data_IF_880261758595
#
_entry.id   IF_880261758595
#
_cell.length_a   1.000
_cell.length_b   1.000
_cell.length_c   1.000
_cell.angle_alpha   90.00
_cell.angle_beta   90.00
_cell.angle_gamma   90.00
#
_symmetry.space_group_name_H-M   'P 1'
#
loop_
_entity.id
_entity.type
_entity.pdbx_description
1 polymer ?
#
# COMPACT_ATOMS: atom_id res chain seq x y z
N UNK A 1 -31.62 -5.87 11.13
CA UNK A 1 -30.81 -5.60 10.24
C UNK A 1 -29.76 -4.54 10.45
N UNK A 2 -28.17 -4.93 10.28
CA UNK A 2 -27.13 -3.45 10.38
C UNK A 2 -26.61 -3.42 8.98
N UNK A 3 -26.16 -2.28 8.85
CA UNK A 3 -25.81 -1.48 7.46
C UNK A 3 -24.16 -2.01 7.45
N UNK A 4 -23.34 -2.53 6.18
CA UNK A 4 -22.22 -1.88 5.79
C UNK A 4 -21.88 -1.23 4.91
N UNK A 5 -21.00 -0.18 4.98
CA UNK A 5 -20.64 0.50 3.95
C UNK A 5 -19.83 -0.09 3.19
N UNK A 6 -19.62 -0.10 1.64
CA UNK A 6 -18.67 -0.36 1.09
C UNK A 6 -17.72 0.56 1.02
N UNK A 7 -16.22 -0.16 1.23
CA UNK A 7 -14.76 0.85 0.70
C UNK A 7 -14.49 1.04 -0.66
N UNK A 8 -15.27 0.84 -1.08
CA UNK A 8 -15.31 1.42 -2.71
C UNK A 8 -16.15 2.23 -3.44
N UNK A 9 -17.45 2.26 -3.55
CA UNK A 9 -18.59 3.13 -3.85
C UNK A 9 -18.98 4.15 -2.65
N UNK A 10 -18.77 3.25 -1.95
CA UNK A 10 -19.74 4.01 -0.15
C UNK A 10 -20.99 3.55 -0.35
N UNK A 11 -21.33 2.82 -0.89
CA UNK A 11 -22.80 2.47 -0.94
C UNK A 11 -22.87 1.38 0.08
N UNK A 12 -24.59 1.16 0.91
CA UNK A 12 -24.70 0.92 1.74
C UNK A 12 -25.56 -0.69 1.43
N UNK A 13 -24.65 -1.80 2.23
CA UNK A 13 -25.24 -3.14 2.14
C UNK A 13 -26.06 -3.63 3.05
N UNK A 14 -27.20 -3.92 3.53
CA UNK A 14 -28.09 -4.40 4.44
C UNK A 14 -27.68 -6.10 4.68
N UNK A 15 -27.74 -6.29 5.71
CA UNK A 15 -27.65 -7.62 5.69
C UNK A 15 -28.06 -8.01 7.56
N UNK A 16 -28.25 -9.42 7.45
CA UNK A 16 -29.34 -9.73 8.98
C UNK A 16 -27.96 -10.38 9.84
N UNK A 17 -27.93 -9.77 10.76
CA UNK A 17 -27.03 -9.69 12.24
C UNK A 17 -27.30 -11.26 12.81
N UNK A 18 -28.24 -11.96 12.79
CA UNK A 18 -28.73 -12.38 13.34
C UNK A 18 -28.48 -14.32 12.69
N UNK A 19 -27.94 -14.01 11.94
CA UNK A 19 -27.98 -15.23 10.98
C UNK A 19 -26.02 -15.61 11.26
N UNK A 20 -25.32 -14.45 11.96
CA UNK A 20 -23.57 -14.72 12.20
C UNK A 20 -23.47 -14.32 13.68
N UNK A 21 -21.92 -14.93 14.20
CA UNK A 21 -21.74 -15.04 15.59
C UNK A 21 -20.71 -13.94 15.12
N UNK A 22 -20.89 -13.39 16.84
CA UNK A 22 -20.20 -11.97 17.02
C UNK A 22 -18.50 -12.66 16.87
N UNK A 23 -17.78 -11.53 16.41
CA UNK A 23 -16.61 -11.97 16.10
C UNK A 23 -15.51 -12.71 14.87
N UNK A 24 -16.88 -13.45 14.03
CA UNK A 24 -16.83 -13.84 12.64
C UNK A 24 -16.53 -12.61 11.85
N UNK A 25 -15.66 -13.43 10.21
CA UNK A 25 -15.04 -12.61 9.59
C UNK A 25 -16.38 -13.20 8.33
N UNK A 26 -16.52 -11.95 7.83
CA UNK A 26 -18.27 -11.97 6.89
C UNK A 26 -17.53 -11.51 5.70
N UNK A 27 -17.70 -12.09 4.67
CA UNK A 27 -17.68 -11.48 3.29
C UNK A 27 -18.48 -10.81 2.34
N UNK A 28 -18.75 -10.02 2.03
CA UNK A 28 -19.49 -9.37 1.27
C UNK A 28 -19.29 -8.93 -0.33
N UNK A 29 -20.02 -8.82 -0.89
CA UNK A 29 -19.80 -8.47 -2.72
C UNK A 29 -20.44 -7.44 -2.43
N UNK A 30 -20.19 -6.01 -2.57
CA UNK A 30 -21.12 -5.01 -3.39
C UNK A 30 -21.72 -5.16 -4.77
N UNK A 31 -23.26 -5.03 -4.35
CA UNK A 31 -23.81 -4.94 -5.77
C UNK A 31 -24.16 -3.72 -6.35
N UNK A 32 -23.20 -2.46 -6.51
CA UNK A 32 -23.35 -1.59 -7.16
C UNK A 32 -21.75 -1.61 -7.88
N UNK A 33 -21.02 -2.17 -7.58
CA UNK A 33 -19.60 -2.08 -7.98
C UNK A 33 -18.85 -3.56 -8.08
N UNK A 34 -19.50 -4.47 -7.40
CA UNK A 34 -19.23 -5.99 -7.51
C UNK A 34 -18.39 -6.47 -6.98
N UNK A 35 -17.27 -5.58 -6.08
CA UNK A 35 -16.30 -5.95 -5.27
C UNK A 35 -16.39 -6.51 -3.67
N UNK A 36 -15.19 -7.38 -3.77
CA UNK A 36 -15.88 -8.55 -2.70
C UNK A 36 -14.54 -7.39 -1.58
N UNK A 37 -15.73 -7.67 -0.18
CA UNK A 37 -14.65 -7.43 1.13
C UNK A 37 -14.97 -7.58 2.04
N UNK A 38 -13.90 -8.01 2.82
CA UNK A 38 -14.56 -8.52 4.63
C UNK A 38 -14.46 -7.70 5.57
N UNK A 39 -15.35 -8.28 6.68
CA UNK A 39 -15.88 -7.24 8.39
C UNK A 39 -15.76 -8.38 9.21
N UNK A 40 -15.29 -7.93 10.13
CA UNK A 40 -15.55 -8.79 11.56
C UNK A 40 -16.81 -7.86 12.17
N UNK A 41 -17.70 -8.86 12.33
CA UNK A 41 -18.96 -8.56 13.09
C UNK A 41 -18.37 -8.52 14.54
N UNK A 42 -19.06 -7.53 15.26
CA UNK A 42 -18.91 -7.21 16.31
C UNK A 42 -17.83 -6.14 17.34
N UNK A 43 -17.68 -5.13 16.36
CA UNK A 43 -16.58 -4.40 16.67
C UNK A 43 -16.95 -3.09 16.70
N UNK A 44 -17.89 -2.23 17.59
CA UNK A 44 -18.45 -1.35 17.58
C UNK A 44 -18.29 -0.32 18.84
N UNK A 45 -17.27 0.03 19.39
CA UNK A 45 -17.29 1.39 20.10
C UNK A 45 -16.14 2.22 19.27
N UNK A 46 -16.95 3.25 18.54
CA UNK A 46 -17.02 4.56 18.04
C UNK A 46 -16.60 5.53 19.79
N UNK A 47 -15.14 5.72 18.83
CA UNK A 47 -14.67 7.07 19.24
C UNK A 47 -14.96 8.31 17.90
N UNK A 48 -15.71 8.68 17.38
CA UNK A 48 -15.90 9.30 16.47
C UNK A 48 -16.72 10.38 17.07
N UNK A 49 -16.29 11.66 18.18
CA UNK A 49 -17.03 12.32 17.72
C UNK A 49 -15.66 13.78 18.80
N UNK A 50 -14.81 14.38 18.43
CA UNK A 50 -14.89 15.79 17.88
C UNK A 50 -14.05 16.07 16.85
N UNK A 51 -14.62 16.55 15.50
CA UNK A 51 -14.00 16.66 14.48
C UNK A 51 -13.89 18.57 14.92
N UNK A 52 -13.17 18.91 15.66
CA UNK A 52 -12.07 20.27 15.65
C UNK A 52 -10.68 19.98 15.82
N UNK A 53 -9.97 19.98 14.64
CA UNK A 53 -8.33 20.18 14.21
C UNK A 53 -8.57 19.69 12.90
N UNK A 54 -8.37 20.02 11.75
CA UNK A 54 -8.34 21.31 10.75
C UNK A 54 -7.78 22.16 11.45
N UNK A 55 -6.04 22.09 12.14
CA UNK A 55 -5.36 22.76 12.16
C UNK A 55 -4.78 21.82 11.24
N UNK A 56 -3.56 22.37 10.50
CA UNK A 56 -2.39 21.25 9.82
C UNK A 56 -1.59 21.47 11.77
N UNK A 57 -1.36 20.66 12.36
CA UNK A 57 -0.10 20.79 13.27
C UNK A 57 0.75 21.01 11.92
N UNK A 58 1.18 22.04 11.91
CA UNK A 58 2.76 22.92 11.65
C UNK A 58 3.53 22.48 12.51
N UNK A 59 4.35 21.19 13.07
CA UNK A 59 5.07 21.37 13.43
C UNK A 59 5.95 21.63 12.15
N UNK A 60 6.90 22.44 12.24
CA UNK A 60 7.79 22.98 11.20
C UNK A 60 8.43 22.35 11.02
N UNK A 61 8.55 21.29 10.81
CA UNK A 61 9.58 19.99 9.89
C UNK A 61 8.99 20.44 8.56
N UNK A 62 9.94 20.88 7.66
CA UNK A 62 9.17 20.87 6.37
C UNK A 62 9.12 19.01 6.27
N UNK A 63 7.95 18.94 5.33
CA UNK A 63 7.43 17.68 4.98
C UNK A 63 8.68 17.73 3.67
N UNK A 64 9.46 16.78 3.92
CA UNK A 64 10.61 16.36 2.87
C UNK A 64 9.73 15.50 2.07
N UNK A 65 9.44 16.20 1.00
CA UNK A 65 8.96 15.54 -0.07
C UNK A 65 10.48 14.20 -1.05
N UNK A 66 10.43 12.86 -0.45
CA UNK A 66 10.94 12.06 -1.22
C UNK A 66 10.20 11.29 -2.23
N UNK A 67 9.07 11.86 -2.23
CA UNK A 67 8.19 10.80 -3.50
C UNK A 67 8.02 10.09 -2.49
N UNK A 68 6.97 8.98 -3.51
CA UNK A 68 5.76 8.45 -3.06
C UNK A 68 5.44 7.25 -4.11
N UNK A 69 5.26 5.93 -3.90
CA UNK A 69 4.81 4.89 -4.51
C UNK A 69 3.42 4.66 -5.03
N UNK A 70 2.87 4.44 -5.62
CA UNK A 70 1.76 4.51 -6.23
C UNK A 70 1.44 3.22 -6.63
N UNK A 71 0.39 2.28 -5.63
CA UNK A 71 0.32 0.87 -5.74
C UNK A 71 -0.63 0.89 -6.41
N UNK A 72 -0.92 0.22 -8.32
CA UNK A 72 -2.35 0.39 -8.74
C UNK A 72 -3.44 -1.05 -8.23
N UNK A 73 -4.68 -0.38 -8.39
CA UNK A 73 -5.50 -1.22 -7.39
C UNK A 73 -5.93 -2.32 -8.72
N UNK A 74 -5.95 -3.86 -7.98
CA UNK A 74 -5.95 -5.21 -8.65
C UNK A 74 -6.96 -5.35 -8.21
N UNK A 75 -7.24 -7.09 -8.03
CA UNK A 75 -8.14 -7.94 -7.46
C UNK A 75 -7.98 -8.48 -5.91
N UNK A 76 -6.09 -8.04 -5.60
CA UNK A 76 -6.09 -8.76 -4.50
C UNK A 76 -5.98 -7.42 -3.50
N UNK A 77 -6.06 -5.70 -3.89
CA UNK A 77 -5.82 -5.02 -2.93
C UNK A 77 -6.68 -3.52 -3.30
N UNK A 78 -6.49 -2.72 -3.00
CA UNK A 78 -7.05 -1.25 -3.67
C UNK A 78 -5.84 -0.80 -3.85
N UNK A 79 -6.11 0.66 -4.62
CA UNK A 79 -5.00 1.71 -4.38
C UNK A 79 -4.47 1.92 -3.27
N UNK A 80 -3.03 2.05 -2.96
CA UNK A 80 -1.92 2.85 -1.80
C UNK A 80 -1.43 3.86 -2.54
N UNK A 81 -1.01 4.07 -1.50
CA UNK A 81 0.11 5.19 -2.17
C UNK A 81 1.02 5.32 -0.32
N UNK A 82 2.32 5.00 -0.74
CA UNK A 82 3.29 4.93 0.30
C UNK A 82 4.46 5.89 0.05
N UNK A 83 4.32 7.25 0.94
CA UNK A 83 5.68 7.70 1.42
C UNK A 83 6.92 7.33 1.24
N UNK A 84 7.56 7.60 0.46
CA UNK A 84 9.06 6.92 0.68
C UNK A 84 10.12 8.08 1.57
N UNK A 85 11.05 7.55 2.22
CA UNK A 85 11.63 8.03 3.35
C UNK A 85 13.27 8.37 2.31
N UNK A 86 13.87 9.13 2.72
CA UNK A 86 15.66 8.98 2.51
C UNK A 86 15.99 7.76 3.28
N UNK A 87 17.26 6.91 2.31
CA UNK A 87 17.33 5.51 2.80
C UNK A 87 16.61 4.49 2.27
N UNK A 88 16.60 3.59 2.92
CA UNK A 88 16.34 1.96 2.57
C UNK A 88 14.65 2.43 2.49
N UNK A 89 14.18 1.53 1.16
CA UNK A 89 12.48 1.59 1.77
C UNK A 89 12.44 -0.02 1.56
N UNK A 90 12.11 -1.08 2.30
CA UNK A 90 11.87 -2.10 1.86
C UNK A 90 10.38 -2.08 2.18
N UNK A 91 9.73 -2.96 1.06
CA UNK A 91 8.84 -2.86 0.24
C UNK A 91 8.12 -4.65 0.24
N UNK A 92 6.70 -4.68 0.08
CA UNK A 92 6.79 -6.31 0.57
C UNK A 92 4.91 -6.05 1.28
N UNK A 93 4.84 -7.50 0.88
CA UNK A 93 3.64 -7.74 1.85
C UNK A 93 3.11 -7.68 3.39
N UNK A 94 2.47 -6.77 3.43
CA UNK A 94 2.10 -6.53 4.88
C UNK A 94 1.77 -7.59 5.75
N UNK A 95 2.45 -8.06 6.87
CA UNK A 95 2.35 -9.56 7.76
C UNK A 95 2.58 -8.39 9.57
N UNK A 96 2.11 -9.05 10.35
CA UNK A 96 2.31 -8.62 11.85
C UNK A 96 3.38 -9.08 12.24
N UNK A 97 4.15 -7.98 12.45
CA UNK A 97 5.97 -8.30 13.12
C UNK A 97 6.85 -8.68 11.90
N UNK A 98 6.32 -8.38 10.74
CA UNK A 98 7.20 -8.24 9.86
C UNK A 98 7.70 -6.67 9.51
N UNK A 99 9.24 -6.35 9.84
CA UNK A 99 9.96 -5.67 9.94
C UNK A 99 10.21 -4.34 8.73
N UNK A 100 9.38 -4.59 8.23
CA UNK A 100 9.25 -3.57 6.90
C UNK A 100 9.05 -2.45 6.97
N UNK A 101 9.29 -1.34 6.52
CA UNK A 101 9.16 -0.20 6.36
C UNK A 101 8.13 0.85 5.26
N UNK A 102 7.84 -0.12 4.64
CA UNK A 102 6.98 0.30 3.38
C UNK A 102 6.04 -0.89 2.69
N UNK A 103 5.29 -1.19 3.66
CA UNK A 103 4.35 -2.88 3.79
C UNK A 103 3.42 -2.30 3.18
N UNK A 104 2.44 -3.28 1.48
CA UNK A 104 1.70 -3.46 0.88
C UNK A 104 0.61 -4.21 1.41
N UNK A 105 -0.61 -3.70 1.89
CA UNK A 105 -1.69 -4.33 2.15
C UNK A 105 -2.54 -5.15 1.11
N UNK A 106 -1.68 -6.30 0.69
CA UNK A 106 -2.06 -7.52 -0.01
C UNK A 106 -2.74 -8.74 0.43
N UNK A 107 -3.68 -9.38 -0.72
CA UNK A 107 -3.92 -11.05 -0.53
C UNK A 107 -3.21 -11.63 -1.43
N UNK A 108 -2.32 -11.19 -2.34
CA UNK A 108 -1.53 -11.62 -3.75
C UNK A 108 -0.93 -12.75 -2.62
N UNK A 109 -0.93 -13.45 -3.32
CA UNK A 109 -0.09 -14.69 -2.96
C UNK A 109 1.04 -14.39 -3.06
N UNK A 110 1.80 -14.36 -4.49
CA UNK A 110 3.13 -13.81 -5.32
C UNK A 110 4.04 -13.46 -4.41
N UNK A 111 3.27 -11.85 -3.96
CA UNK A 111 4.10 -11.10 -3.62
C UNK A 111 4.77 -11.64 -2.14
N UNK A 112 5.72 -11.20 -1.62
CA UNK A 112 6.25 -12.01 -0.69
C UNK A 112 6.90 -10.96 0.44
N UNK A 113 6.69 -11.15 1.50
CA UNK A 113 6.80 -10.28 2.89
C UNK A 113 8.09 -9.35 2.59
N UNK A 114 9.14 -9.77 2.54
CA UNK A 114 10.40 -9.05 1.60
C UNK A 114 10.30 -8.73 0.32
N UNK A 115 10.38 -8.18 -0.43
CA UNK A 115 10.03 -8.47 -1.52
C UNK A 115 11.20 -7.63 -3.10
N UNK A 116 10.81 -6.24 -2.62
CA UNK A 116 11.93 -5.70 -2.87
C UNK A 116 12.58 -4.13 -2.39
N UNK A 117 13.40 -3.46 -2.81
CA UNK A 117 13.59 -2.35 -1.86
C UNK A 117 14.21 -1.11 -2.77
N UNK A 118 13.62 0.21 -2.41
CA UNK A 118 14.01 1.19 -3.00
C UNK A 118 14.98 2.06 -2.08
N UNK A 119 15.92 2.30 -2.83
CA UNK A 119 16.84 3.24 -1.70
C UNK A 119 17.17 4.75 -2.14
N UNK A 120 16.45 5.72 -1.50
CA UNK A 120 16.59 7.27 -1.25
C UNK A 120 17.66 7.74 -1.27
N UNK A 121 18.08 8.42 -2.02
CA UNK A 121 19.79 8.90 -1.22
C UNK A 121 19.76 10.83 -2.49
N UNK A 122 20.69 11.44 -2.02
CA UNK A 122 20.77 12.68 -2.63
C UNK A 122 22.30 12.83 -3.56
N UNK A 123 22.29 13.25 -4.66
CA UNK A 123 23.51 13.29 -5.16
C UNK A 123 24.21 14.35 -4.69
N UNK A 124 25.32 14.88 -4.91
CA UNK A 124 26.06 15.76 -4.84
C UNK A 124 25.49 17.40 -5.28
N UNK A 125 24.38 17.24 -6.23
CA UNK A 125 23.89 18.54 -6.21
C UNK A 125 22.59 18.59 -5.27
N UNK A 126 22.48 17.71 -4.37
CA UNK A 126 21.35 17.83 -3.67
C UNK A 126 19.93 16.52 -4.63
N UNK A 127 20.10 16.52 -5.84
CA UNK A 127 18.77 16.15 -6.19
C UNK A 127 18.74 14.65 -5.66
N UNK A 128 17.40 13.78 -5.87
CA UNK A 128 16.81 12.54 -5.34
C UNK A 128 17.02 11.71 -6.06
N UNK A 129 17.86 10.53 -5.83
CA UNK A 129 18.12 9.40 -6.76
C UNK A 129 17.39 8.11 -6.09
N UNK A 130 16.80 7.04 -6.77
CA UNK A 130 16.23 6.13 -6.62
C UNK A 130 16.54 5.19 -7.09
N UNK A 131 17.20 3.94 -6.18
CA UNK A 131 18.11 2.77 -7.14
C UNK A 131 16.91 1.34 -6.38
N UNK A 132 16.31 0.71 -7.06
CA UNK A 132 15.85 -0.36 -7.09
C UNK A 132 16.37 -1.74 -7.18
N UNK A 133 16.44 -3.01 -6.14
CA UNK A 133 16.95 -3.92 -5.77
C UNK A 133 15.63 -4.99 -5.74
N UNK A 134 16.09 -5.95 -6.34
CA UNK A 134 15.02 -7.03 -5.73
C UNK A 134 15.87 -7.65 -4.25
N UNK A 135 14.69 -7.82 -3.59
CA UNK A 135 14.92 -8.81 -2.47
C UNK A 135 15.14 -10.52 -2.28
N UNK A 136 14.92 -10.91 -1.32
CA UNK A 136 14.80 -12.14 -1.50
C UNK A 136 13.22 -12.88 -1.88
N UNK A 137 13.04 -11.96 -3.07
CA UNK A 137 11.42 -12.65 -3.90
C UNK A 137 11.52 -13.97 -4.51
N UNK A 138 10.65 -14.77 -4.48
CA UNK A 138 10.43 -15.81 -5.01
C UNK A 138 9.80 -15.46 -6.49
N UNK A 139 9.22 -15.09 -7.07
CA UNK A 139 8.43 -14.26 -8.05
C UNK A 139 9.51 -13.37 -8.97
N UNK A 140 10.27 -12.43 -8.40
CA UNK A 140 11.53 -11.51 -9.04
C UNK A 140 10.43 -10.26 -9.20
N UNK A 141 11.25 -9.34 -9.07
CA UNK A 141 10.87 -7.63 -9.19
C UNK A 141 11.26 -7.65 -10.91
N UNK A 142 10.21 -6.54 -11.80
CA UNK A 142 10.10 -6.61 -13.09
C UNK A 142 10.09 -4.88 -13.30
N UNK A 143 10.89 -4.44 -13.70
CA UNK A 143 11.42 -3.25 -14.53
C UNK A 143 10.95 -2.81 -15.67
N UNK A 144 10.05 -2.52 -17.11
CA UNK A 144 9.63 -2.67 -17.85
C UNK A 144 9.44 -3.79 -18.75
N UNK A 145 8.82 -4.75 -17.86
CA UNK A 145 8.82 -6.22 -17.86
C UNK A 145 10.40 -6.97 -18.12
N UNK A 146 11.26 -6.43 -17.73
CA UNK A 146 12.87 -7.00 -17.14
C UNK A 146 12.89 -7.24 -15.90
N UNK A 147 13.24 -8.83 -15.83
CA UNK A 147 13.73 -9.35 -14.51
C UNK A 147 15.08 -8.51 -13.98
N UNK A 148 14.95 -8.03 -12.75
CA UNK A 148 16.40 -7.84 -12.14
C UNK A 148 16.77 -8.81 -12.03
N UNK A 149 18.33 -8.90 -12.21
CA UNK A 149 19.07 -9.91 -11.89
C UNK A 149 19.33 -10.33 -10.13
N UNK A 150 20.13 -11.36 -9.93
CA UNK A 150 21.32 -11.10 -8.40
C UNK A 150 21.26 -10.39 -8.45
N UNK A 151 21.43 -9.61 -7.13
CA UNK A 151 22.19 -8.56 -6.91
C UNK A 151 22.10 -7.14 -7.20
N UNK A 152 21.21 -7.41 -8.80
CA UNK A 152 21.33 -5.78 -9.24
C UNK A 152 20.67 -4.68 -8.85
N UNK A 153 21.22 -3.60 -9.36
CA UNK A 153 20.88 -2.42 -8.53
C UNK A 153 20.28 -1.60 -10.33
N UNK A 154 19.17 -1.00 -9.97
CA UNK A 154 18.77 -0.16 -11.22
C UNK A 154 18.40 1.02 -10.94
N UNK A 155 18.35 2.03 -11.17
CA UNK A 155 18.49 3.58 -11.51
C UNK A 155 16.97 3.48 -12.17
N UNK A 156 15.96 4.11 -10.96
CA UNK A 156 14.40 4.17 -11.69
C UNK A 156 13.93 6.45 -11.30
N UNK A 157 13.15 6.06 -11.90
CA UNK A 157 13.25 7.52 -12.33
C UNK A 157 11.70 8.09 -12.14
N UNK A 158 11.47 9.08 -12.42
CA UNK A 158 9.98 10.00 -12.29
C UNK A 158 9.18 9.31 -13.24
N UNK A 159 8.09 8.38 -13.05
CA UNK A 159 7.14 7.80 -14.04
C UNK A 159 7.27 6.36 -14.06
N UNK A 160 8.43 5.89 -13.29
CA UNK A 160 8.86 4.22 -13.34
C UNK A 160 8.01 3.31 -13.44
N UNK A 161 7.58 2.43 -14.04
CA UNK A 161 6.24 1.29 -13.57
C UNK A 161 7.19 0.26 -13.10
N UNK A 162 7.11 -0.36 -12.11
CA UNK A 162 7.43 -1.87 -11.75
C UNK A 162 6.29 -2.47 -11.16
N UNK A 163 6.83 -3.98 -11.20
CA UNK A 163 5.99 -5.10 -10.76
C UNK A 163 6.54 -5.67 -9.73
N UNK A 164 5.58 -6.25 -8.99
CA UNK A 164 6.00 -7.19 -7.81
C UNK A 164 5.10 -8.06 -7.58
N UNK A 165 5.23 -10.03 -7.85
CA UNK A 165 3.83 -10.61 -7.93
C UNK A 165 3.24 -9.89 -9.01
N UNK A 166 1.64 -10.07 -8.21
CA UNK A 166 0.35 -9.31 -9.61
C UNK A 166 0.18 -7.59 -9.46
N UNK A 167 1.23 -7.07 -8.89
CA UNK A 167 1.73 -5.87 -8.33
C UNK A 167 1.84 -4.90 -8.75
N UNK A 168 1.29 -3.98 -9.51
CA UNK A 168 1.99 -2.75 -10.62
C UNK A 168 2.48 -1.67 -9.34
N UNK A 169 3.54 -0.60 -9.81
CA UNK A 169 3.76 0.10 -8.92
C UNK A 169 4.22 1.25 -9.75
N UNK A 170 3.57 2.80 -9.76
CA UNK A 170 4.65 3.80 -9.87
C UNK A 170 5.09 4.57 -9.54
N UNK A 171 6.46 4.69 -9.63
CA UNK A 171 7.21 5.66 -8.67
C UNK A 171 6.67 6.60 -9.62
N UNK A 172 6.73 8.09 -8.48
CA UNK A 172 6.68 9.36 -8.25
C UNK A 172 7.92 10.01 -7.20
N UNK A 173 8.23 10.55 -8.05
CA UNK A 173 9.43 11.17 -7.45
C UNK A 173 9.43 12.31 -6.63
N UNK A 174 9.81 12.74 -5.54
CA UNK A 174 9.85 13.97 -5.15
C UNK A 174 10.41 15.34 -5.90
N UNK A 175 9.40 16.17 -5.21
CA UNK A 175 9.77 17.72 -5.76
C UNK A 175 10.76 17.82 -5.39
N UNK A 176 12.07 18.58 -5.86
CA UNK A 176 13.55 19.29 -5.57
C UNK A 176 12.88 20.39 -4.82
#
# INVERSE_FOLDING_TARGET
MKRVRCPKCKSFITFDETKYSVGQRLAFVCPNCNKQFGIRLGVSAAKRAQKAENAPQETGEEVLDYGSLHVIENVFHYKQILPLKLGENVIGRYMKGNPINCPIETDDPSMDMTHCTINVSKNAKGKLEYVLKDGPSYTGTFVDNEILADNERRNIFDGTLFTIGATSIILYAGKE
#
